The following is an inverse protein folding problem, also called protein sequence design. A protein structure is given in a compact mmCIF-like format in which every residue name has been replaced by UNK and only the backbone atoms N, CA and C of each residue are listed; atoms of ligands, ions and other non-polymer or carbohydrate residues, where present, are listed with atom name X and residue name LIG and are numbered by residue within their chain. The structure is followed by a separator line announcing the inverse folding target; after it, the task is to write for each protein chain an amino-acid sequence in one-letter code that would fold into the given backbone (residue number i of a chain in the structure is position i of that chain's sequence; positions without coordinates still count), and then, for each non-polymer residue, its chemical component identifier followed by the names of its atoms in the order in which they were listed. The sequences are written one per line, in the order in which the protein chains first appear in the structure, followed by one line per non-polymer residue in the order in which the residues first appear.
data_IF_909200883293
#
_entry.id   IF_909200883293
#
_cell.length_a   1.000
_cell.length_b   1.000
_cell.length_c   1.000
_cell.angle_alpha   90.00
_cell.angle_beta   90.00
_cell.angle_gamma   90.00
#
_symmetry.space_group_name_H-M   'P 1'
#
loop_
_entity.id
_entity.type
_entity.pdbx_description
1 polymer ?
#
# COMPACT_ATOMS: atom_id res chain seq x y z
N UNK A 1 -40.99 14.48 7.06
CA UNK A 1 -40.32 13.18 7.12
C UNK A 1 -40.15 13.22 8.55
N UNK A 2 -39.69 11.87 9.37
CA UNK A 2 -39.79 12.09 10.90
C UNK A 2 -38.34 12.50 11.16
N UNK A 3 -38.13 13.22 12.41
CA UNK A 3 -37.03 14.09 12.80
C UNK A 3 -35.93 12.99 12.64
N UNK A 4 -36.12 12.05 13.34
CA UNK A 4 -34.66 10.96 12.68
C UNK A 4 -34.23 10.82 11.83
N UNK A 5 -34.88 10.67 10.48
CA UNK A 5 -34.21 10.37 9.26
C UNK A 5 -33.14 11.67 8.80
N UNK A 6 -33.95 12.80 9.02
CA UNK A 6 -33.88 13.97 8.55
C UNK A 6 -32.41 14.05 9.34
N UNK A 7 -31.80 14.11 11.13
CA UNK A 7 -30.40 14.00 11.35
C UNK A 7 -29.53 12.73 10.60
N UNK A 8 -30.01 11.59 10.27
CA UNK A 8 -29.27 10.56 9.68
C UNK A 8 -29.11 11.23 8.30
N UNK A 9 -29.55 11.95 7.43
CA UNK A 9 -28.89 12.14 6.11
C UNK A 9 -28.38 13.27 6.26
N UNK A 10 -28.15 14.05 7.78
CA UNK A 10 -27.58 14.99 7.72
C UNK A 10 -26.37 14.49 8.05
N UNK A 11 -26.20 14.06 8.92
CA UNK A 11 -24.89 13.16 9.45
C UNK A 11 -24.07 12.33 8.15
N UNK A 12 -24.91 11.52 7.30
CA UNK A 12 -24.37 11.34 5.91
C UNK A 12 -23.71 12.27 5.21
N UNK A 13 -24.47 13.02 4.36
CA UNK A 13 -24.13 14.38 4.06
C UNK A 13 -22.53 14.86 4.76
N UNK A 14 -22.65 14.79 5.86
CA UNK A 14 -21.91 15.56 6.69
C UNK A 14 -20.29 15.07 6.52
N UNK A 15 -20.56 13.95 6.78
CA UNK A 15 -19.07 12.65 6.21
C UNK A 15 -19.03 12.41 5.06
N UNK A 16 -19.91 12.57 4.19
CA UNK A 16 -19.31 12.61 2.60
C UNK A 16 -18.32 13.96 2.24
N UNK A 17 -19.16 15.34 2.90
CA UNK A 17 -18.30 16.70 2.84
C UNK A 17 -17.19 16.64 2.69
N UNK A 18 -16.78 16.04 4.52
CA UNK A 18 -15.39 15.87 5.13
C UNK A 18 -14.36 14.98 4.22
N UNK A 19 -14.77 13.62 3.99
CA UNK A 19 -14.49 12.50 3.11
C UNK A 19 -13.59 13.68 1.66
N UNK A 20 -14.50 14.43 0.91
CA UNK A 20 -14.14 15.03 -0.30
C UNK A 20 -13.10 15.73 0.09
N UNK A 21 -13.49 17.07 1.21
CA UNK A 21 -12.34 18.09 1.54
C UNK A 21 -11.08 17.11 2.06
N UNK A 22 -11.48 16.33 3.07
CA UNK A 22 -9.95 15.95 3.23
C UNK A 22 -9.70 15.05 1.86
N UNK A 23 -9.81 14.08 1.19
CA UNK A 23 -8.84 13.38 -0.03
C UNK A 23 -8.83 15.14 -0.97
N UNK A 24 -9.43 16.83 -1.24
CA UNK A 24 -8.63 17.40 -1.72
C UNK A 24 -7.67 17.93 -0.98
N UNK A 25 -7.06 18.35 0.13
CA UNK A 25 -6.45 18.53 0.93
C UNK A 25 -5.01 17.00 1.07
N UNK A 26 -5.27 16.43 1.11
CA UNK A 26 -4.14 15.39 1.42
C UNK A 26 -3.72 15.09 -0.49
N UNK A 27 -4.43 14.66 -1.57
CA UNK A 27 -3.62 15.02 -2.72
C UNK A 27 -2.83 16.51 -3.06
N UNK A 28 -3.28 17.61 -2.48
CA UNK A 28 -2.84 18.60 -2.84
C UNK A 28 -1.34 18.36 -1.93
N UNK A 29 -1.30 18.33 -0.77
CA UNK A 29 -0.13 17.96 -0.14
C UNK A 29 1.09 17.00 -0.48
N UNK A 30 0.63 15.97 -0.85
CA UNK A 30 0.93 14.42 -0.84
C UNK A 30 1.49 14.36 -1.82
N UNK A 31 0.24 14.45 -2.93
CA UNK A 31 0.41 14.38 -4.44
C UNK A 31 2.07 14.64 -5.33
N UNK A 32 2.51 16.24 -5.25
CA UNK A 32 3.65 16.36 -5.44
C UNK A 32 4.85 15.74 -5.09
N UNK A 33 4.78 15.57 -3.85
CA UNK A 33 6.04 14.98 -2.94
C UNK A 33 5.73 13.06 -3.06
N UNK A 34 4.85 12.69 -3.42
CA UNK A 34 4.76 10.94 -4.27
C UNK A 34 5.09 11.15 -5.83
N UNK A 35 5.09 11.68 -6.33
CA UNK A 35 5.33 12.26 -8.03
C UNK A 35 7.15 12.00 -8.09
N UNK A 36 7.63 13.16 -7.02
CA UNK A 36 9.20 13.36 -6.92
C UNK A 36 9.65 12.49 -6.28
N UNK A 37 8.98 11.69 -5.57
CA UNK A 37 9.87 10.22 -5.13
C UNK A 37 9.98 9.52 -5.91
N UNK A 38 8.72 9.24 -6.36
CA UNK A 38 8.89 8.09 -7.61
C UNK A 38 9.68 8.05 -8.91
N UNK A 39 9.83 9.43 -8.97
CA UNK A 39 11.00 9.41 -10.06
C UNK A 39 12.29 9.39 -9.29
N UNK A 40 12.23 9.83 -8.24
CA UNK A 40 13.99 9.54 -7.48
C UNK A 40 13.89 8.05 -7.77
N UNK A 41 13.07 7.27 -7.61
CA UNK A 41 13.34 5.79 -7.31
C UNK A 41 13.14 5.28 -8.62
N UNK A 42 13.04 5.78 -10.07
CA UNK A 42 13.11 5.39 -11.42
C UNK A 42 14.58 5.37 -11.82
N UNK A 43 14.73 6.94 -11.45
CA UNK A 43 16.29 7.20 -11.70
C UNK A 43 17.27 6.19 -10.89
N UNK A 44 16.75 5.98 -9.38
CA UNK A 44 17.91 5.18 -9.25
C UNK A 44 17.62 3.28 -9.72
N UNK A 45 16.71 2.60 -9.46
CA UNK A 45 16.57 1.50 -10.33
C UNK A 45 16.90 1.46 -11.33
N UNK A 46 16.94 3.00 -12.68
CA UNK A 46 17.99 2.59 -14.17
C UNK A 46 19.14 2.79 -13.73
N UNK A 47 19.77 3.69 -12.40
CA UNK A 47 21.58 3.70 -12.40
C UNK A 47 21.75 2.54 -11.88
N UNK A 48 20.70 1.43 -11.15
CA UNK A 48 21.33 0.03 -10.50
C UNK A 48 21.25 -0.83 -11.25
N UNK A 49 20.08 -0.77 -12.60
CA UNK A 49 20.26 -1.73 -14.10
C UNK A 49 21.25 -1.52 -14.69
N UNK A 50 22.26 -0.39 -14.81
CA UNK A 50 23.03 0.27 -15.78
C UNK A 50 24.21 -0.33 -15.24
N UNK A 51 24.63 0.26 -13.41
CA UNK A 51 25.70 -0.17 -13.10
C UNK A 51 25.94 -1.67 -12.64
N UNK A 52 25.09 -2.59 -12.04
CA UNK A 52 25.17 -3.76 -12.32
C UNK A 52 25.21 -5.07 -13.47
N UNK A 53 24.93 -4.01 -14.64
CA UNK A 53 24.17 -4.90 -15.84
C UNK A 53 22.95 -5.70 -15.51
N UNK A 54 21.91 -5.34 -14.68
CA UNK A 54 20.91 -6.46 -14.63
C UNK A 54 19.83 -6.20 -15.12
N UNK A 55 19.20 -7.39 -16.04
CA UNK A 55 18.25 -7.42 -16.86
C UNK A 55 16.71 -6.78 -15.89
N UNK A 56 15.73 -6.69 -16.30
CA UNK A 56 14.30 -6.11 -15.32
C UNK A 56 13.72 -7.10 -14.94
N UNK A 57 14.18 -8.17 -15.18
CA UNK A 57 13.47 -9.74 -14.63
C UNK A 57 14.45 -9.89 -13.25
N UNK A 58 15.59 -9.51 -13.42
CA UNK A 58 17.04 -9.68 -12.64
C UNK A 58 16.13 -8.77 -11.49
N UNK A 59 15.95 -8.10 -11.53
CA UNK A 59 16.03 -6.93 -10.64
C UNK A 59 15.01 -7.18 -9.96
N UNK A 60 13.67 -7.57 -10.96
CA UNK A 60 12.24 -7.69 -10.26
C UNK A 60 12.20 -9.13 -9.73
N UNK A 61 13.05 -9.98 -9.85
CA UNK A 61 13.27 -11.01 -8.71
C UNK A 61 14.24 -10.66 -7.61
N UNK A 62 15.11 -9.86 -7.44
CA UNK A 62 15.71 -9.37 -6.25
C UNK A 62 14.98 -7.94 -5.36
N UNK A 63 14.29 -7.68 -6.28
CA UNK A 63 13.20 -6.87 -5.34
C UNK A 63 11.84 -7.97 -4.72
N UNK A 64 11.65 -8.70 -5.19
CA UNK A 64 10.94 -9.53 -4.84
C UNK A 64 11.90 -10.41 -2.62
N UNK A 65 12.88 -10.52 -3.41
CA UNK A 65 13.85 -10.87 -1.87
C UNK A 65 14.03 -9.92 -1.24
N UNK A 66 14.21 -9.07 -1.79
CA UNK A 66 14.30 -7.53 -0.66
C UNK A 66 13.25 -7.10 0.52
N UNK A 67 11.97 -7.19 -0.37
CA UNK A 67 10.33 -7.40 0.15
C UNK A 67 10.45 -8.36 0.78
N UNK A 68 10.40 -9.51 0.63
CA UNK A 68 10.15 -11.01 1.73
C UNK A 68 11.28 -10.36 2.81
N UNK A 69 12.68 -10.02 2.63
CA UNK A 69 13.42 -9.93 4.00
C UNK A 69 12.99 -8.82 4.81
N UNK A 70 12.15 -7.83 4.52
CA UNK A 70 11.34 -6.51 5.41
C UNK A 70 11.27 -6.76 6.53
N UNK A 71 10.29 -7.72 6.57
CA UNK A 71 9.63 -8.28 8.09
C UNK A 71 11.32 -9.23 8.81
N UNK A 72 12.28 -9.47 8.14
CA UNK A 72 12.84 -10.08 8.87
C UNK A 72 14.05 -8.73 9.59
N UNK A 73 13.94 -7.87 8.65
CA UNK A 73 14.55 -7.02 9.22
C UNK A 73 15.08 -6.48 11.00
N UNK A 74 13.24 -6.49 11.36
CA UNK A 74 13.21 -6.21 12.60
C UNK A 74 13.05 -6.83 13.68
N UNK A 75 14.06 -7.88 13.40
CA UNK A 75 14.63 -9.18 13.87
C UNK A 75 13.20 -10.23 14.13
N UNK A 76 13.49 -10.92 15.49
CA UNK A 76 12.03 -11.94 15.47
C UNK A 76 11.14 -11.58 16.43
N UNK A 77 9.83 -11.21 15.19
CA UNK A 77 8.69 -10.40 15.42
C UNK A 77 7.82 -11.48 16.28
N UNK A 78 8.10 -12.52 15.37
CA UNK A 78 7.27 -13.75 16.47
C UNK A 78 7.09 -14.75 17.76
N UNK A 79 7.87 -13.64 18.69
CA UNK A 79 8.11 -14.05 19.93
C UNK A 79 7.47 -13.68 21.30
N UNK A 80 7.26 -13.99 22.51
CA UNK A 80 5.99 -13.68 23.06
C UNK A 80 5.77 -12.28 23.16
N UNK A 81 6.59 -11.32 23.81
CA UNK A 81 6.81 -10.07 23.65
C UNK A 81 5.95 -9.28 21.78
N UNK A 82 6.57 -9.78 21.13
CA UNK A 82 5.77 -9.47 19.58
C UNK A 82 4.44 -10.41 19.64
N UNK A 83 4.07 -11.24 19.85
CA UNK A 83 2.74 -11.53 19.40
C UNK A 83 2.04 -10.73 20.57
N UNK A 84 2.44 -10.54 22.13
CA UNK A 84 1.83 -10.31 22.66
C UNK A 84 1.51 -8.38 22.69
N UNK A 85 2.40 -7.95 21.99
CA UNK A 85 2.03 -6.57 21.28
C UNK A 85 1.25 -6.85 19.94
N UNK A 86 1.01 -7.15 19.57
CA UNK A 86 -0.04 -7.73 18.36
C UNK A 86 -1.52 -7.94 18.81
N UNK A 87 -1.30 -8.61 19.47
CA UNK A 87 -2.80 -8.69 20.47
C UNK A 87 -3.32 -7.57 21.16
N UNK A 88 -2.83 -6.53 22.12
CA UNK A 88 -3.01 -5.34 22.25
C UNK A 88 -3.43 -4.32 21.22
N UNK A 89 -2.51 -4.52 19.98
CA UNK A 89 -2.79 -3.67 19.08
C UNK A 89 -4.46 -3.91 18.09
N UNK A 90 -4.55 -5.49 18.22
CA UNK A 90 -5.58 -5.93 17.16
C UNK A 90 -7.47 -5.40 18.46
N UNK A 91 -6.67 -5.36 19.78
CA UNK A 91 -7.91 -5.72 20.72
C UNK A 91 -8.48 -4.03 21.01
N UNK A 92 -7.35 -3.32 20.56
CA UNK A 92 -7.48 -1.79 20.60
C UNK A 92 -7.62 -0.73 19.28
N UNK A 93 -7.52 -2.09 18.15
CA UNK A 93 -8.56 -1.55 17.11
C UNK A 93 -6.96 -0.59 16.60
N UNK A 94 -6.26 -0.40 16.80
CA UNK A 94 -4.75 0.42 16.16
C UNK A 94 -4.40 -0.75 14.81
N UNK A 95 -4.35 -1.61 15.13
CA UNK A 95 -3.98 -2.35 13.36
C UNK A 95 -2.79 -1.78 13.00
N UNK A 96 -1.23 -1.98 13.50
CA UNK A 96 -0.38 -1.52 12.57
C UNK A 96 -0.26 -2.50 11.50
N UNK A 97 0.00 -2.11 10.21
CA UNK A 97 0.02 -3.04 9.05
C UNK A 97 1.68 -3.80 9.26
N UNK A 98 2.86 -2.92 9.63
CA UNK A 98 4.21 -3.57 9.51
C UNK A 98 4.30 -4.60 10.29
N UNK A 99 3.24 -5.61 11.33
CA UNK A 99 3.16 -6.72 12.19
C UNK A 99 1.42 -7.30 11.91
N UNK A 100 1.60 -7.98 10.09
CA UNK A 100 0.91 -9.16 10.08
C UNK A 100 1.44 -10.54 10.18
N UNK A 101 1.35 -11.49 10.30
CA UNK A 101 1.20 -12.56 10.18
C UNK A 101 1.33 -13.01 9.09
N UNK A 102 2.68 -13.59 8.52
CA UNK A 102 3.69 -13.57 7.70
C UNK A 102 2.41 -14.19 6.02
N UNK A 103 1.74 -15.19 6.06
CA UNK A 103 0.65 -15.15 5.07
C UNK A 103 0.06 -14.08 4.43
N UNK A 104 -0.19 -13.01 5.33
CA UNK A 104 -0.75 -12.15 5.00
C UNK A 104 -0.50 -11.35 3.58
N UNK A 105 0.84 -10.59 3.66
CA UNK A 105 1.62 -9.95 2.61
C UNK A 105 1.87 -10.65 1.61
N UNK A 106 2.30 -12.05 1.87
CA UNK A 106 2.48 -12.76 0.50
C UNK A 106 1.08 -13.43 -0.45
N UNK A 107 0.03 -13.14 0.67
CA UNK A 107 -1.25 -13.56 -0.68
C UNK A 107 -1.66 -12.30 -1.33
N UNK A 108 -1.18 -10.98 -0.91
CA UNK A 108 -1.60 -9.50 -1.66
C UNK A 108 -0.80 -9.37 -2.78
N UNK A 109 0.86 -9.85 -2.54
CA UNK A 109 1.31 -9.85 -3.52
C UNK A 109 1.57 -10.77 -4.87
N UNK A 110 1.31 -12.13 -4.12
CA UNK A 110 1.08 -13.15 -5.45
C UNK A 110 -0.77 -13.08 -6.00
N UNK A 111 -1.24 -12.23 -5.36
CA UNK A 111 -2.99 -11.81 -5.84
C UNK A 111 -2.19 -10.49 -7.28
N UNK A 112 -1.73 -9.04 -6.63
CA UNK A 112 -1.36 -8.40 -7.43
C UNK A 112 -0.53 -8.54 -8.85
N UNK A 113 0.26 -10.19 -8.86
CA UNK A 113 0.94 -10.70 -9.85
C UNK A 113 -0.12 -11.47 -10.86
N UNK A 114 -1.38 -11.47 -10.52
CA UNK A 114 -2.59 -12.01 -11.08
C UNK A 114 -3.37 -11.33 -12.02
N UNK A 115 -3.52 -10.02 -12.19
CA UNK A 115 -4.14 -9.37 -13.07
C UNK A 115 -3.23 -9.79 -14.41
N UNK A 116 -4.17 -10.77 -15.21
CA UNK A 116 -3.57 -10.01 -16.63
C UNK A 116 -3.99 -9.20 -17.05
N UNK A 117 -2.56 -8.61 -17.82
CA UNK A 117 -2.72 -6.95 -18.49
C UNK A 117 -3.42 -7.47 -19.99
N UNK A 118 -4.73 -7.16 -20.16
CA UNK A 118 -5.93 -7.56 -20.52
C UNK A 118 -6.49 -6.16 -21.04
N UNK A 119 -5.81 -5.58 -21.97
CA UNK A 119 -6.66 -4.82 -23.28
C UNK A 119 -5.96 -3.70 -23.76
N UNK A 120 -5.11 -4.27 -25.01
CA UNK A 120 -4.55 -3.24 -26.43
C UNK A 120 -5.82 -2.80 -27.14
N UNK A 121 -6.41 -1.50 -27.16
CA UNK A 121 -6.92 -0.83 -27.83
C UNK A 121 -7.00 -1.48 -29.62
N UNK A 122 -7.98 -2.29 -30.06
CA UNK A 122 -7.77 -2.85 -31.52
C UNK A 122 -7.87 -0.68 -31.88
N UNK A 123 -7.63 -0.25 -33.32
CA UNK A 123 -7.77 0.46 -34.01
C UNK A 123 -8.48 0.22 -34.71
N UNK A 124 -9.55 1.35 -34.81
CA UNK A 124 -10.18 1.48 -35.90
C UNK A 124 -9.99 1.54 -37.50
N UNK A 125 -9.77 0.73 -38.34
CA UNK A 125 -9.60 1.13 -40.04
C UNK A 125 -11.04 1.82 -40.54
#
# INVERSE_FOLDING_TARGET
MKRQNVRTLALIICTFTYLIVGAAIFDALESQKETSQRRKLDLRKAALLRTFNLSSVEFDELEKVVLQLKPHKAGVQWKFAGSFYFAITVITTIGKREIVPGNFYFEKVDLMDRVPASREPREPS
#
